data_IF_594891683201
#
_entry.id   IF_594891683201
#
_cell.length_a   1.000
_cell.length_b   1.000
_cell.length_c   1.000
_cell.angle_alpha   90.00
_cell.angle_beta   90.00
_cell.angle_gamma   90.00
#
_symmetry.space_group_name_H-M   'P 1'
#
loop_
_entity.id
_entity.type
_entity.pdbx_description
1 polymer ?
#
# COMPACT_ATOMS: atom_id res chain seq x y z
N UNK A 1 36.45 22.81 -0.36
CA UNK A 1 35.83 21.48 -0.49
C UNK A 1 34.58 21.04 -0.87
N UNK A 2 33.87 20.91 0.45
CA UNK A 2 32.47 20.38 0.83
C UNK A 2 31.38 21.58 0.22
N UNK A 3 31.92 22.41 0.02
CA UNK A 3 30.74 23.70 -0.06
C UNK A 3 30.77 24.07 -1.44
N UNK A 4 31.74 23.16 -2.60
CA UNK A 4 32.17 23.69 -3.78
C UNK A 4 32.38 22.17 -4.67
N UNK A 5 31.96 21.11 -4.18
CA UNK A 5 31.72 19.86 -4.74
C UNK A 5 32.19 20.12 -6.47
N UNK A 6 31.99 21.25 -7.05
CA UNK A 6 32.33 21.07 -8.49
C UNK A 6 33.34 21.33 -8.61
N UNK A 7 34.10 22.27 -7.92
CA UNK A 7 35.65 23.01 -8.11
C UNK A 7 36.80 21.57 -7.69
N UNK A 8 35.95 20.93 -6.33
CA UNK A 8 36.79 19.65 -5.80
C UNK A 8 36.38 18.60 -6.28
N UNK A 9 36.32 18.25 -7.87
CA UNK A 9 35.33 16.91 -8.34
C UNK A 9 36.53 15.94 -7.94
N UNK A 10 37.04 15.63 -7.05
CA UNK A 10 37.77 14.08 -7.03
C UNK A 10 37.04 13.89 -5.56
N UNK A 11 36.81 12.20 -6.09
CA UNK A 11 35.85 11.39 -5.09
C UNK A 11 36.29 10.88 -3.70
N UNK A 12 37.47 10.90 -3.67
CA UNK A 12 38.49 10.25 -2.66
C UNK A 12 38.57 11.70 -1.83
N UNK A 13 38.92 12.75 -2.31
CA UNK A 13 38.97 13.99 -1.53
C UNK A 13 37.91 14.49 -0.75
N UNK A 14 36.28 14.49 -1.81
CA UNK A 14 35.04 14.40 -0.85
C UNK A 14 34.75 13.95 -0.14
N UNK A 15 34.91 12.53 -0.32
CA UNK A 15 34.76 11.14 0.79
C UNK A 15 35.75 11.60 2.60
N UNK A 16 36.84 12.07 1.81
CA UNK A 16 38.03 12.30 3.22
C UNK A 16 37.23 13.37 3.91
N UNK A 17 36.97 14.41 3.16
CA UNK A 17 36.23 15.56 3.61
C UNK A 17 34.91 15.64 4.43
N UNK A 18 34.21 14.91 3.86
CA UNK A 18 32.94 14.39 4.19
C UNK A 18 32.81 13.66 5.80
N UNK A 19 33.59 12.82 5.94
CA UNK A 19 34.40 11.84 7.08
C UNK A 19 34.74 12.37 7.94
N UNK A 20 35.37 13.10 7.33
CA UNK A 20 36.04 14.71 8.31
C UNK A 20 35.20 15.18 9.09
N UNK A 21 34.59 16.29 8.24
CA UNK A 21 33.26 16.71 9.02
C UNK A 21 32.32 16.28 10.20
N UNK A 22 31.90 14.94 9.33
CA UNK A 22 30.91 14.33 10.06
C UNK A 22 31.55 13.83 11.52
N UNK A 23 32.39 13.46 11.50
CA UNK A 23 33.71 13.11 12.94
C UNK A 23 33.51 14.61 13.96
N UNK A 24 34.23 15.79 13.51
CA UNK A 24 33.58 16.66 13.91
C UNK A 24 32.45 17.11 14.20
N UNK A 25 31.73 17.02 13.62
CA UNK A 25 30.13 16.73 14.28
C UNK A 25 29.78 16.50 15.02
N UNK A 26 29.85 15.13 15.40
CA UNK A 26 29.55 14.42 16.42
C UNK A 26 30.51 14.92 17.87
N UNK A 27 31.35 15.92 17.70
CA UNK A 27 31.90 15.86 18.86
C UNK A 27 31.28 17.73 20.03
N UNK A 28 30.62 18.49 19.03
CA UNK A 28 29.86 19.62 18.95
C UNK A 28 28.88 20.27 17.99
N UNK A 29 27.54 20.29 18.90
CA UNK A 29 26.08 20.44 18.34
C UNK A 29 26.40 22.20 17.62
N UNK A 30 27.46 22.83 18.05
CA UNK A 30 27.33 24.16 17.17
C UNK A 30 27.96 23.62 16.08
N UNK A 31 29.06 22.82 15.69
CA UNK A 31 29.34 22.37 14.60
C UNK A 31 28.46 21.94 13.66
N UNK A 32 27.31 21.10 13.73
CA UNK A 32 26.46 20.10 13.77
C UNK A 32 25.56 21.30 13.14
N UNK A 33 24.91 22.01 14.02
CA UNK A 33 24.11 23.01 13.34
C UNK A 33 24.33 23.87 12.55
N UNK A 34 25.54 24.30 12.88
CA UNK A 34 26.42 25.01 11.10
C UNK A 34 26.36 24.48 10.49
N UNK A 35 26.72 23.36 9.88
CA UNK A 35 26.55 22.37 8.86
C UNK A 35 26.07 21.34 8.69
N UNK A 36 25.11 20.85 8.99
CA UNK A 36 23.89 20.05 8.85
C UNK A 36 23.35 20.11 7.67
N UNK A 37 22.65 21.47 7.61
CA UNK A 37 22.12 21.61 6.21
C UNK A 37 22.91 21.29 4.93
N UNK A 38 24.48 21.97 4.80
CA UNK A 38 24.92 21.34 3.59
C UNK A 38 25.09 19.73 3.76
N UNK A 39 25.54 19.52 4.45
CA UNK A 39 25.63 17.57 4.78
C UNK A 39 24.26 16.76 4.36
N UNK A 40 23.21 17.36 4.60
CA UNK A 40 22.30 16.76 3.77
C UNK A 40 22.01 16.98 2.31
N UNK A 41 22.21 17.84 2.30
CA UNK A 41 22.46 18.97 0.59
C UNK A 41 23.26 17.96 -0.44
N UNK A 42 24.31 17.53 0.58
CA UNK A 42 25.40 16.57 -0.45
C UNK A 42 24.56 15.09 -0.28
N UNK A 43 24.09 14.54 1.22
CA UNK A 43 23.28 13.21 1.39
C UNK A 43 22.13 12.99 0.04
N UNK A 44 21.75 14.36 -0.57
CA UNK A 44 20.70 14.36 -1.56
C UNK A 44 21.16 14.18 -3.33
N UNK A 45 22.28 15.28 -3.17
CA UNK A 45 22.55 15.70 -4.59
C UNK A 45 24.08 15.07 -5.23
N UNK A 46 25.01 14.50 -4.28
CA UNK A 46 26.23 14.28 -4.42
C UNK A 46 26.60 13.47 -5.30
N UNK A 47 26.99 13.13 -6.25
CA UNK A 47 27.40 12.44 -7.83
C UNK A 47 27.94 10.92 -7.14
N UNK A 48 28.88 10.97 -6.31
CA UNK A 48 29.47 10.15 -5.84
C UNK A 48 28.48 9.26 -4.74
N UNK A 49 27.71 7.80 -5.15
CA UNK A 49 27.83 7.15 -3.87
C UNK A 49 28.32 6.84 -2.56
N UNK A 50 29.45 7.09 -2.66
CA UNK A 50 30.42 6.62 -1.51
C UNK A 50 30.42 7.77 -0.19
N UNK A 51 29.92 9.15 -1.24
CA UNK A 51 29.85 10.14 0.04
C UNK A 51 28.57 9.83 0.50
N UNK A 52 27.05 9.63 -0.21
CA UNK A 52 26.14 9.29 0.41
C UNK A 52 25.79 8.30 1.07
N UNK A 53 26.58 7.22 0.63
CA UNK A 53 27.26 5.90 1.80
C UNK A 53 27.40 6.69 3.56
N UNK A 54 28.81 7.24 2.92
CA UNK A 54 29.15 7.74 4.05
C UNK A 54 28.38 8.46 5.13
N UNK A 55 27.67 9.60 4.56
CA UNK A 55 26.77 10.40 4.94
C UNK A 55 25.90 9.09 6.15
N UNK A 56 25.58 8.40 5.26
CA UNK A 56 24.29 7.78 5.71
C UNK A 56 24.45 6.61 7.32
N UNK A 57 25.75 5.89 6.80
CA UNK A 57 26.41 5.34 7.97
C UNK A 57 26.73 5.73 9.05
N UNK A 58 26.98 7.47 9.05
CA UNK A 58 27.17 8.15 10.25
C UNK A 58 25.67 8.70 10.78
N UNK A 59 24.57 8.44 10.06
CA UNK A 59 22.96 9.18 10.99
C UNK A 59 23.37 8.89 11.98
N UNK A 60 23.15 7.34 11.64
CA UNK A 60 22.68 6.71 13.45
C UNK A 60 24.10 7.37 14.16
N UNK A 61 24.58 7.61 14.68
CA UNK A 61 25.59 8.29 15.46
C UNK A 61 25.05 9.46 15.48
N UNK A 62 24.96 10.63 14.21
CA UNK A 62 24.36 11.69 14.87
C UNK A 62 23.09 11.36 15.70
N UNK A 63 21.85 10.63 15.19
CA UNK A 63 20.68 10.58 15.73
C UNK A 63 21.08 10.09 17.20
N UNK A 64 22.00 9.19 17.59
CA UNK A 64 22.17 9.27 19.44
C UNK A 64 22.92 10.02 20.03
N UNK A 65 23.33 10.99 19.37
CA UNK A 65 23.95 11.96 20.22
C UNK A 65 23.23 13.28 19.81
N UNK A 66 22.19 13.47 19.01
CA UNK A 66 21.95 14.85 18.51
C UNK A 66 20.40 14.65 18.30
N UNK A 67 18.98 13.86 18.94
CA UNK A 67 18.10 12.98 18.46
C UNK A 67 17.17 14.11 18.04
N UNK A 68 16.94 15.57 18.84
CA UNK A 68 16.07 16.48 18.82
C UNK A 68 16.80 17.45 17.16
N UNK A 69 17.84 17.62 16.98
CA UNK A 69 18.43 18.97 15.98
C UNK A 69 18.17 17.52 14.47
N UNK A 70 18.23 16.16 15.21
CA UNK A 70 18.44 15.47 13.64
C UNK A 70 17.16 15.10 13.06
N UNK A 71 15.59 15.18 14.54
CA UNK A 71 14.07 15.09 13.43
C UNK A 71 13.85 15.88 12.94
N UNK A 72 14.18 17.69 12.85
CA UNK A 72 14.00 18.15 11.46
C UNK A 72 14.74 17.56 9.76
N UNK A 73 15.60 16.65 9.79
CA UNK A 73 15.89 16.23 8.99
C UNK A 73 15.95 14.30 8.51
N UNK A 74 14.87 14.51 9.94
CA UNK A 74 14.08 12.96 9.26
C UNK A 74 13.41 12.76 7.99
N UNK A 75 12.89 13.04 7.56
CA UNK A 75 12.64 12.99 5.88
C UNK A 75 13.25 13.09 4.71
N UNK A 76 14.03 13.69 4.80
CA UNK A 76 15.64 13.63 4.41
C UNK A 76 15.96 12.18 4.29
N UNK A 77 16.37 11.77 5.01
CA UNK A 77 16.79 10.57 5.54
C UNK A 77 15.80 9.19 5.10
N UNK A 78 14.65 9.44 5.06
CA UNK A 78 13.73 8.52 4.90
C UNK A 78 13.28 8.76 3.22
N UNK A 79 13.82 9.78 2.63
CA UNK A 79 13.63 10.33 1.21
C UNK A 79 14.62 9.00 0.36
N UNK A 80 15.75 9.32 1.17
CA UNK A 80 16.99 7.85 0.60
C UNK A 80 16.48 6.89 0.49
N UNK A 81 15.69 6.26 0.97
CA UNK A 81 14.93 4.99 0.40
C UNK A 81 14.73 4.79 -1.23
N UNK A 82 14.79 6.15 -1.47
CA UNK A 82 14.14 5.82 -3.05
C UNK A 82 15.89 6.19 -3.93
N UNK A 83 17.11 5.95 -3.15
CA UNK A 83 18.33 6.38 -4.26
C UNK A 83 18.31 5.58 -5.06
N UNK A 84 18.98 6.20 -6.17
CA UNK A 84 19.49 5.68 -7.61
C UNK A 84 20.32 4.53 -7.52
N UNK A 85 20.99 4.46 -6.21
CA UNK A 85 22.42 3.56 -5.75
C UNK A 85 22.08 2.52 -5.15
N UNK A 86 21.60 1.09 -5.31
CA UNK A 86 21.56 -0.07 -4.31
C UNK A 86 22.36 0.17 -2.94
N UNK A 87 23.81 0.65 -3.36
CA UNK A 87 24.44 0.74 -2.58
C UNK A 87 24.31 1.94 -1.38
N UNK A 88 23.41 2.82 -1.56
CA UNK A 88 23.13 3.80 -0.73
C UNK A 88 21.69 3.55 -0.14
N UNK A 89 21.15 3.03 -0.77
CA UNK A 89 19.59 1.91 -0.19
C UNK A 89 19.93 1.10 0.57
N UNK A 90 20.89 0.33 0.25
CA UNK A 90 21.59 -0.34 1.50
C UNK A 90 21.64 -0.29 2.21
N UNK A 91 22.80 0.95 2.84
CA UNK A 91 23.08 1.76 3.77
C UNK A 91 21.72 2.66 4.55
N UNK A 92 20.95 3.16 3.41
CA UNK A 92 19.57 3.26 3.92
C UNK A 92 18.47 2.96 4.98
N UNK A 93 18.44 1.78 4.35
CA UNK A 93 17.83 0.49 4.67
C UNK A 93 18.23 -0.01 5.87
N UNK A 94 19.65 -0.27 5.87
CA UNK A 94 19.77 -0.60 7.62
C UNK A 94 19.97 0.42 8.83
N UNK A 95 20.02 1.73 8.24
CA UNK A 95 20.29 2.54 9.06
C UNK A 95 19.03 2.68 9.69
N UNK A 96 17.66 2.83 9.07
CA UNK A 96 16.41 2.91 9.29
C UNK A 96 15.54 1.72 10.01
N UNK A 97 15.90 0.60 9.66
CA UNK A 97 16.06 -0.28 10.40
C UNK A 97 16.22 -0.52 11.71
N UNK A 98 17.84 -0.07 11.95
CA UNK A 98 18.07 -0.14 13.19
C UNK A 98 17.63 1.06 14.26
N UNK A 99 17.45 1.47 13.33
CA UNK A 99 16.87 3.23 14.57
C UNK A 99 15.41 2.81 14.86
N UNK A 100 14.61 1.81 14.02
CA UNK A 100 13.25 1.41 14.40
C UNK A 100 13.25 0.65 15.37
N UNK A 101 14.44 -0.27 14.85
CA UNK A 101 14.10 -1.62 15.90
C UNK A 101 15.10 -1.20 17.20
N UNK A 102 15.41 -0.04 17.47
CA UNK A 102 15.91 0.46 18.87
C UNK A 102 15.00 1.47 19.41
N UNK A 103 13.51 2.02 18.92
CA UNK A 103 12.30 2.46 19.15
C UNK A 103 12.49 3.71 19.14
N UNK A 104 13.90 4.29 18.48
CA UNK A 104 14.48 5.80 18.25
C UNK A 104 13.62 6.66 17.38
N UNK A 105 13.46 5.87 16.09
CA UNK A 105 12.12 6.29 15.26
C UNK A 105 11.03 6.44 15.70
N UNK A 106 10.09 7.19 15.04
CA UNK A 106 8.56 6.42 14.49
C UNK A 106 8.60 6.36 13.12
N UNK A 107 8.16 5.40 12.35
CA UNK A 107 8.49 4.73 11.26
C UNK A 107 6.90 5.33 10.72
N UNK A 108 6.53 6.94 10.37
CA UNK A 108 5.54 7.27 9.74
C UNK A 108 5.61 7.37 8.42
N UNK A 109 4.12 7.06 7.57
CA UNK A 109 4.34 6.81 6.52
C UNK A 109 5.53 6.52 5.82
N UNK A 110 6.60 6.30 5.72
CA UNK A 110 8.15 5.59 5.67
C UNK A 110 7.92 4.56 5.68
N UNK A 111 7.17 3.96 6.79
CA UNK A 111 7.50 2.03 6.57
C UNK A 111 6.73 1.57 5.64
N UNK A 112 5.98 1.69 4.59
CA UNK A 112 5.58 1.61 3.38
C UNK A 112 6.89 1.19 2.30
N UNK A 113 7.59 2.26 2.01
CA UNK A 113 8.21 2.39 1.47
C UNK A 113 9.40 1.04 1.76
N UNK A 114 9.89 0.61 3.06
CA UNK A 114 10.30 -0.69 3.73
C UNK A 114 9.43 -1.64 2.90
N UNK A 115 8.66 -1.86 3.49
CA UNK A 115 7.53 -2.71 2.80
C UNK A 115 7.62 -3.42 1.30
N UNK A 116 7.93 -2.16 0.49
CA UNK A 116 8.10 -2.13 -0.86
C UNK A 116 9.59 -3.15 -1.05
N UNK A 117 10.34 -2.94 -0.32
CA UNK A 117 12.03 -3.38 -0.10
C UNK A 117 12.00 -5.08 -0.28
N UNK A 118 10.32 -5.67 0.36
CA UNK A 118 10.64 -7.22 0.48
C UNK A 118 10.49 -8.10 -0.97
N UNK A 119 10.41 -7.18 -1.93
CA UNK A 119 9.96 -7.54 -3.33
C UNK A 119 11.58 -7.06 -4.14
N UNK A 120 12.36 -6.46 -3.71
CA UNK A 120 13.58 -5.71 -4.23
C UNK A 120 13.91 -6.71 -4.99
N UNK A 121 14.77 -6.15 -6.52
CA UNK A 121 15.21 -6.92 -7.24
C UNK A 121 16.93 -7.38 -6.85
N UNK A 122 17.09 -6.21 -5.74
CA UNK A 122 18.54 -6.44 -5.70
C UNK A 122 18.26 -7.48 -3.85
N UNK A 123 18.87 -8.60 -3.96
CA UNK A 123 18.74 -10.14 -3.12
C UNK A 123 19.06 -9.17 -1.81
N UNK A 124 20.12 -8.30 -1.48
CA UNK A 124 20.71 -7.94 0.16
C UNK A 124 19.52 -7.25 0.35
N UNK A 125 18.85 -6.46 -0.68
CA UNK A 125 17.70 -5.11 -0.06
C UNK A 125 16.78 -5.89 0.21
N UNK A 126 16.18 -6.87 -0.41
CA UNK A 126 15.11 -7.80 -0.22
C UNK A 126 15.32 -8.64 1.06
N UNK A 127 16.62 -9.28 1.21
CA UNK A 127 16.79 -10.00 2.22
C UNK A 127 16.80 -9.05 4.09
N UNK A 128 17.55 -7.76 4.03
CA UNK A 128 17.34 -6.79 4.72
C UNK A 128 16.25 -6.30 5.25
N UNK A 129 14.85 -5.78 4.08
CA UNK A 129 13.45 -5.72 4.58
C UNK A 129 13.06 -6.60 5.18
N UNK A 130 13.03 -7.74 4.42
CA UNK A 130 12.59 -9.52 5.49
C UNK A 130 13.23 -9.75 6.69
N UNK A 131 14.51 -9.63 6.62
CA UNK A 131 14.90 -9.62 8.18
C UNK A 131 14.27 -8.28 8.84
N UNK A 132 14.20 -7.22 8.78
CA UNK A 132 13.52 -6.23 9.61
C UNK A 132 11.93 -6.27 10.02
N UNK A 133 11.52 -6.82 9.15
CA UNK A 133 10.20 -7.23 9.79
C UNK A 133 9.70 -8.73 10.36
N UNK A 134 10.96 -9.24 10.08
CA UNK A 134 10.90 -10.25 10.94
C UNK A 134 10.92 -9.84 12.45
N UNK A 135 12.35 -9.31 12.58
CA UNK A 135 12.76 -9.06 13.64
C UNK A 135 11.74 -8.20 14.48
N UNK A 136 11.40 -6.91 13.91
CA UNK A 136 10.16 -6.53 14.53
C UNK A 136 9.02 -7.03 14.76
N UNK A 137 8.13 -7.99 14.55
CA UNK A 137 7.37 -9.14 14.77
C UNK A 137 7.86 -9.93 16.04
N UNK A 138 8.91 -9.74 16.00
CA UNK A 138 9.43 -10.23 17.55
C UNK A 138 9.27 -9.52 18.73
N UNK A 139 9.61 -8.57 18.27
CA UNK A 139 9.26 -7.11 19.11
C UNK A 139 7.87 -7.25 19.96
N UNK A 140 7.77 -6.80 21.09
CA UNK A 140 6.81 -6.39 21.89
C UNK A 140 5.44 -7.65 21.69
N UNK A 141 5.85 -8.99 21.96
CA UNK A 141 5.08 -10.22 21.18
C UNK A 141 4.19 -10.15 19.80
N UNK A 142 4.95 -9.09 18.93
CA UNK A 142 4.01 -8.83 17.43
C UNK A 142 3.40 -7.98 17.52
N UNK A 143 3.10 -7.25 18.48
CA UNK A 143 2.14 -5.87 18.57
C UNK A 143 3.30 -4.13 18.00
N UNK A 144 4.22 -4.29 18.34
CA UNK A 144 5.74 -3.21 17.15
C UNK A 144 4.89 -3.75 15.81
N UNK A 145 5.06 -5.02 14.75
CA UNK A 145 4.46 -5.06 13.55
C UNK A 145 3.09 -4.77 13.17
N UNK A 146 2.09 -5.01 14.24
CA UNK A 146 0.58 -5.01 14.10
C UNK A 146 0.40 -3.64 13.84
N UNK A 147 0.78 -2.65 15.25
CA UNK A 147 0.69 -1.41 15.18
C UNK A 147 0.62 -0.65 14.39
N UNK A 148 1.92 -0.88 13.04
CA UNK A 148 2.54 -0.52 11.85
C UNK A 148 1.56 -0.79 10.18
N UNK A 149 0.89 -2.25 10.46
CA UNK A 149 0.05 -2.44 9.69
C UNK A 149 -0.89 -1.23 9.14
N UNK A 150 -1.22 -0.54 9.75
CA UNK A 150 -2.75 0.17 9.06
C UNK A 150 -1.94 1.19 8.23
N UNK A 151 -0.71 2.13 8.61
CA UNK A 151 -0.29 2.13 8.12
C UNK A 151 0.45 1.90 6.83
N UNK A 152 0.99 0.76 6.35
CA UNK A 152 1.76 0.18 5.22
C UNK A 152 0.69 -0.16 4.44
N UNK A 153 -1.02 -0.43 5.05
CA UNK A 153 -2.19 -0.65 4.44
C UNK A 153 -2.78 0.79 3.48
N UNK A 154 -2.24 1.60 4.62
CA UNK A 154 -2.32 2.97 3.88
C UNK A 154 -2.18 3.79 2.44
N UNK A 155 -0.86 3.25 2.35
CA UNK A 155 0.16 3.34 1.31
C UNK A 155 -0.20 2.12 -0.08
N UNK A 156 -0.32 1.16 0.60
CA UNK A 156 -0.07 -0.05 -0.19
C UNK A 156 -1.29 -0.26 -1.29
N UNK A 157 -2.21 -0.39 -0.21
CA UNK A 157 -3.63 -0.88 -0.55
C UNK A 157 -4.19 0.40 -1.48
N UNK A 158 -5.32 0.16 -2.67
CA UNK A 158 -6.15 0.89 -3.51
C UNK A 158 -4.56 1.62 -4.97
N UNK A 159 -3.51 1.03 -4.60
CA UNK A 159 -2.47 1.35 -5.71
C UNK A 159 -2.18 2.69 -5.82
N UNK A 160 -1.97 3.49 -5.16
CA UNK A 160 -1.44 4.69 -4.64
C UNK A 160 -0.08 4.55 -4.92
N UNK A 161 0.70 3.53 -5.32
CA UNK A 161 1.82 3.64 -5.55
C UNK A 161 2.20 2.97 -6.85
N UNK A 162 1.65 2.06 -7.54
CA UNK A 162 1.44 1.14 -8.17
C UNK A 162 2.46 1.89 -9.63
N UNK A 163 1.74 3.36 -9.73
CA UNK A 163 2.80 3.82 -11.21
C UNK A 163 4.39 4.21 -10.62
N UNK A 164 4.30 5.08 -9.57
CA UNK A 164 5.73 5.66 -8.67
C UNK A 164 6.71 4.18 -8.64
N UNK A 165 5.97 2.84 -8.50
CA UNK A 165 6.91 2.40 -8.30
C UNK A 165 6.72 0.78 -8.81
N UNK A 166 5.62 1.04 -9.89
CA UNK A 166 6.06 -0.18 -10.96
C UNK A 166 5.42 -1.65 -10.52
N UNK A 167 4.64 -1.04 -9.34
CA UNK A 167 3.77 -2.47 -8.64
C UNK A 167 2.68 -2.97 -9.77
N UNK A 168 3.16 -4.25 -9.51
CA UNK A 168 1.94 -5.00 -10.26
C UNK A 168 1.03 -5.55 -8.98
N UNK A 169 0.11 -6.54 -9.58
CA UNK A 169 -0.81 -7.00 -8.07
C UNK A 169 -0.48 -8.26 -7.44
N UNK A 170 0.68 -9.14 -8.42
CA UNK A 170 1.43 -10.04 -7.70
C UNK A 170 2.36 -8.96 -6.54
N UNK A 171 3.47 -8.35 -6.70
CA UNK A 171 4.04 -7.74 -6.26
C UNK A 171 3.61 -7.79 -4.57
N UNK A 172 2.28 -6.55 -5.13
CA UNK A 172 1.52 -6.57 -3.68
C UNK A 172 1.04 -7.49 -2.91
N UNK A 173 0.24 -9.05 -3.62
CA UNK A 173 -0.22 -10.18 -2.83
C UNK A 173 0.78 -10.49 -1.84
N UNK A 174 2.61 -10.93 -2.97
CA UNK A 174 3.46 -10.54 -1.82
C UNK A 174 4.22 -10.41 -0.67
N UNK A 175 3.89 -9.08 -0.62
CA UNK A 175 4.31 -8.35 0.48
C UNK A 175 3.43 -8.44 1.78
N UNK A 176 1.66 -8.45 0.83
CA UNK A 176 1.10 -8.81 2.24
C UNK A 176 0.56 -9.98 2.44
N UNK A 177 1.23 -10.86 1.92
CA UNK A 177 1.35 -12.36 2.86
C UNK A 177 2.41 -12.71 3.20
N UNK A 178 3.65 -12.22 2.96
CA UNK A 178 4.63 -12.03 4.13
C UNK A 178 4.26 -11.24 5.38
N UNK A 179 3.86 -10.44 5.55
CA UNK A 179 3.47 -9.28 6.65
C UNK A 179 2.73 -10.13 7.21
N UNK A 180 1.21 -10.32 6.76
CA UNK A 180 0.50 -11.49 7.13
C UNK A 180 0.87 -12.43 8.02
N UNK A 181 1.94 -12.77 7.67
CA UNK A 181 2.43 -14.39 8.19
C UNK A 181 2.46 -14.39 9.60
N UNK A 182 3.03 -12.82 10.51
CA UNK A 182 2.69 -12.80 11.61
C UNK A 182 2.13 -11.75 12.43
N UNK A 183 0.74 -12.21 11.67
CA UNK A 183 -0.40 -11.98 12.26
C UNK A 183 -1.57 -13.12 12.87
N UNK A 184 -0.99 -13.64 13.86
CA UNK A 184 -1.29 -14.62 14.63
C UNK A 184 -2.05 -15.09 15.30
N UNK A 185 -2.59 -13.78 15.94
CA UNK A 185 -3.35 -13.50 17.46
C UNK A 185 -4.78 -13.54 17.34
N UNK A 186 -5.91 -14.05 17.24
CA UNK A 186 -7.25 -13.89 17.66
C UNK A 186 -7.77 -11.97 17.90
N UNK A 187 -7.12 -11.61 18.79
CA UNK A 187 -7.41 -10.12 18.83
C UNK A 187 -6.93 -9.17 18.14
N UNK A 188 -5.45 -9.80 17.13
CA UNK A 188 -5.39 -9.09 15.74
C UNK A 188 -6.07 -8.88 14.81
N UNK A 189 -6.42 -10.27 14.30
CA UNK A 189 -7.33 -11.00 13.36
C UNK A 189 -8.95 -9.74 13.33
N UNK A 190 -9.16 -9.84 14.98
CA UNK A 190 -10.29 -8.83 15.05
C UNK A 190 -10.05 -7.42 14.82
N UNK A 191 -9.24 -7.44 15.42
CA UNK A 191 -8.89 -5.71 15.31
C UNK A 191 -8.88 -4.88 14.02
N UNK A 192 -8.14 -5.97 13.18
CA UNK A 192 -7.72 -5.80 11.79
C UNK A 192 -8.99 -6.00 10.75
N UNK A 193 -9.68 -6.89 11.18
CA UNK A 193 -11.28 -6.71 9.95
C UNK A 193 -12.06 -6.04 10.25
N UNK A 194 -11.93 -5.12 11.53
CA UNK A 194 -12.90 -4.24 11.92
C UNK A 194 -11.79 -2.66 11.11
N UNK A 195 -10.55 -2.91 11.06
CA UNK A 195 -10.31 -1.36 9.96
C UNK A 195 -10.62 -1.75 8.76
N UNK A 196 -10.40 -3.44 8.47
CA UNK A 196 -10.83 -3.52 6.96
C UNK A 196 -12.05 -2.91 6.72
N UNK A 197 -13.07 -3.27 7.19
CA UNK A 197 -14.26 -3.46 7.24
C UNK A 197 -15.20 -1.79 7.29
N UNK A 198 -14.26 -0.96 8.34
CA UNK A 198 -14.68 0.18 8.30
C UNK A 198 -13.85 1.29 6.60
N UNK A 199 -12.94 0.80 6.86
CA UNK A 199 -12.25 0.88 5.03
C UNK A 199 -13.34 0.63 3.60
N UNK A 200 -13.93 -0.15 3.62
CA UNK A 200 -14.66 -0.78 2.58
C UNK A 200 -16.03 0.27 2.75
N UNK A 201 -16.30 0.40 3.62
CA UNK A 201 -17.88 1.76 3.85
C UNK A 201 -17.07 2.84 2.95
N UNK A 202 -15.99 3.24 2.88
CA UNK A 202 -15.15 4.35 1.67
C UNK A 202 -14.88 3.65 0.69
N UNK A 203 -15.06 3.03 0.30
CA UNK A 203 -14.16 2.63 -0.88
C UNK A 203 -15.28 2.47 -2.16
N UNK A 204 -16.39 3.39 -2.20
CA UNK A 204 -17.33 3.33 -3.40
C UNK A 204 -16.42 3.70 -4.37
N UNK A 205 -15.46 4.50 -4.47
CA UNK A 205 -14.97 5.09 -5.91
C UNK A 205 -14.01 4.29 -6.30
N UNK A 206 -13.40 3.41 -5.92
CA UNK A 206 -12.42 2.70 -6.00
C UNK A 206 -12.80 1.01 -5.91
N UNK A 207 -12.26 0.30 -7.09
CA UNK A 207 -12.85 -0.86 -7.25
C UNK A 207 -11.64 -1.60 -7.34
N UNK A 208 -10.32 -1.08 -7.14
CA UNK A 208 -8.97 -1.38 -6.47
C UNK A 208 -8.64 -1.60 -5.28
N UNK A 209 -8.95 -0.75 -4.88
CA UNK A 209 -9.13 -0.49 -3.51
C UNK A 209 -9.94 -1.84 -2.75
N UNK A 210 -11.13 -1.78 -3.06
CA UNK A 210 -12.12 -2.99 -2.95
C UNK A 210 -11.43 -4.49 -2.67
N UNK A 211 -10.82 -4.69 -4.27
CA UNK A 211 -10.44 -5.89 -4.64
C UNK A 211 -9.08 -6.53 -3.52
N UNK A 212 -8.25 -5.18 -3.15
CA UNK A 212 -7.24 -5.21 -1.97
C UNK A 212 -7.35 -5.66 -0.69
N UNK A 213 -8.56 -4.89 -0.31
CA UNK A 213 -9.13 -5.02 0.98
C UNK A 213 -9.75 -6.57 1.22
N UNK A 214 -10.81 -6.96 0.04
CA UNK A 214 -10.85 -8.60 -0.02
C UNK A 214 -9.87 -9.49 0.00
N UNK A 215 -9.02 -8.96 -0.47
CA UNK A 215 -7.46 -10.01 -0.79
C UNK A 215 -6.79 -10.02 0.84
N UNK A 216 -6.62 -8.87 1.39
CA UNK A 216 -6.39 -8.97 2.58
C UNK A 216 -7.02 -9.63 3.55
N UNK A 217 -8.07 -9.71 3.39
CA UNK A 217 -9.03 -10.30 4.40
C UNK A 217 -9.29 -11.86 4.06
N UNK A 218 -9.08 -11.89 2.81
CA UNK A 218 -9.22 -13.47 2.34
C UNK A 218 -7.68 -14.41 3.43
N UNK A 219 -6.93 -13.39 3.17
CA UNK A 219 -5.57 -14.36 3.87
C UNK A 219 -5.56 -14.21 5.88
N UNK A 220 -6.58 -13.44 6.57
CA UNK A 220 -6.67 -13.67 8.29
C UNK A 220 -7.37 -15.25 8.07
N UNK A 221 -6.86 -15.66 9.46
CA UNK A 221 -7.59 -16.71 10.11
C UNK A 221 -8.27 -16.45 11.01
N UNK A 222 -9.78 -16.56 10.46
CA UNK A 222 -11.11 -16.41 10.94
C UNK A 222 -11.38 -17.18 12.19
N UNK A 223 -11.76 -16.16 13.48
CA UNK A 223 -12.35 -17.12 14.82
C UNK A 223 -13.79 -16.92 14.80
N UNK A 224 -14.31 -17.41 16.04
CA UNK A 224 -15.85 -16.98 15.61
C UNK A 224 -16.02 -15.79 15.67
N UNK A 225 -15.53 -14.58 16.82
CA UNK A 225 -16.10 -13.25 16.62
C UNK A 225 -15.88 -12.51 15.46
N UNK A 226 -14.86 -12.72 14.72
CA UNK A 226 -14.74 -12.01 13.65
C UNK A 226 -15.07 -12.14 12.29
N UNK A 227 -15.57 -14.04 12.74
CA UNK A 227 -16.38 -14.47 11.73
C UNK A 227 -18.03 -13.69 11.84
N UNK A 228 -18.57 -13.83 13.52
CA UNK A 228 -19.73 -13.12 13.24
C UNK A 228 -19.76 -11.54 13.28
N UNK A 229 -18.50 -11.14 13.38
CA UNK A 229 -18.65 -9.61 13.13
C UNK A 229 -18.21 -9.24 11.08
N UNK A 230 -18.59 -10.25 10.57
CA UNK A 230 -18.03 -10.51 9.23
C UNK A 230 -19.68 -10.48 8.65
N UNK A 231 -20.63 -10.98 9.45
CA UNK A 231 -22.03 -11.42 9.31
C UNK A 231 -22.38 -10.01 9.59
N UNK A 232 -22.27 -9.30 10.87
CA UNK A 232 -22.68 -7.89 11.28
C UNK A 232 -22.65 -6.85 10.55
N UNK A 233 -21.62 -7.15 9.64
CA UNK A 233 -21.15 -5.64 9.28
C UNK A 233 -21.35 -5.93 7.89
N UNK A 234 -22.39 -6.70 7.48
CA UNK A 234 -22.52 -7.54 5.89
C UNK A 234 -22.84 -5.89 5.25
N UNK A 235 -23.89 -4.67 5.43
CA UNK A 235 -23.93 -3.72 4.72
C UNK A 235 -22.87 -3.04 4.44
N UNK A 236 -21.90 -3.16 5.04
CA UNK A 236 -20.70 -2.29 4.75
C UNK A 236 -19.45 -2.75 3.38
N UNK A 237 -20.12 -4.08 3.15
CA UNK A 237 -19.10 -4.60 1.84
C UNK A 237 -20.27 -5.47 0.81
N UNK A 238 -21.76 -5.57 1.24
CA UNK A 238 -22.55 -6.44 0.19
C UNK A 238 -22.14 -6.08 -0.98
N UNK A 239 -22.47 -4.72 -1.02
CA UNK A 239 -22.66 -4.35 -2.40
C UNK A 239 -21.58 -4.10 -3.17
N UNK A 240 -20.26 -4.24 -2.79
CA UNK A 240 -18.96 -4.11 -3.36
C UNK A 240 -18.91 -6.09 -3.96
N UNK A 241 -19.74 -6.98 -3.67
CA UNK A 241 -19.60 -8.27 -3.97
C UNK A 241 -19.61 -8.96 -5.52
N UNK A 242 -20.71 -7.69 -6.28
CA UNK A 242 -20.66 -7.84 -7.95
C UNK A 242 -19.30 -8.10 -8.65
N UNK A 243 -18.05 -7.59 -7.98
CA UNK A 243 -16.71 -7.32 -8.66
C UNK A 243 -16.14 -8.71 -8.28
N UNK A 244 -15.78 -9.82 -9.43
CA UNK A 244 -15.49 -11.15 -9.67
C UNK A 244 -14.29 -11.53 -8.47
N UNK A 245 -13.66 -9.92 -8.07
CA UNK A 245 -11.65 -10.85 -8.06
C UNK A 245 -12.62 -10.55 -6.09
N UNK A 246 -13.17 -9.55 -5.82
CA UNK A 246 -13.76 -9.51 -4.46
C UNK A 246 -14.67 -10.61 -4.06
N UNK A 247 -15.53 -11.14 -4.91
CA UNK A 247 -16.28 -12.42 -4.61
C UNK A 247 -15.64 -13.74 -4.95
N UNK A 248 -14.16 -13.78 -5.48
CA UNK A 248 -13.53 -14.76 -5.18
C UNK A 248 -13.00 -15.01 -4.08
N UNK A 249 -12.37 -14.03 -3.52
CA UNK A 249 -12.01 -13.32 -2.36
C UNK A 249 -12.76 -13.71 -0.66
N UNK A 250 -14.14 -13.62 -0.97
CA UNK A 250 -15.48 -14.03 -0.32
C UNK A 250 -15.50 -15.24 0.15
N UNK A 251 -15.50 -15.75 -1.32
CA UNK A 251 -15.41 -17.69 -1.58
C UNK A 251 -14.54 -18.26 -0.51
N UNK A 252 -13.48 -17.62 -0.34
CA UNK A 252 -11.72 -18.26 0.26
C UNK A 252 -12.16 -17.98 1.60
N UNK A 253 -12.55 -16.90 1.82
CA UNK A 253 -13.07 -16.67 3.68
C UNK A 253 -14.07 -17.55 3.43
N UNK A 254 -14.76 -17.77 3.15
CA UNK A 254 -15.97 -18.60 3.38
C UNK A 254 -15.38 -20.39 3.52
N UNK A 255 -15.05 -20.84 2.43
CA UNK A 255 -13.93 -22.13 2.42
C UNK A 255 -13.12 -22.23 3.67
N UNK A 256 -12.03 -21.06 3.90
CA UNK A 256 -11.44 -21.36 5.58
C UNK A 256 -12.21 -21.25 6.53
N UNK A 257 -12.98 -20.80 6.45
CA UNK A 257 -14.02 -20.91 7.30
C UNK A 257 -14.49 -21.94 7.67
N UNK A 258 -15.18 -22.75 6.76
CA UNK A 258 -16.02 -24.24 6.51
C UNK A 258 -15.11 -25.23 7.25
N UNK A 259 -13.91 -24.80 7.14
CA UNK A 259 -12.65 -25.75 7.23
C UNK A 259 -12.25 -25.80 8.40
N UNK A 260 -11.85 -24.79 9.20
CA UNK A 260 -11.71 -24.32 10.76
C UNK A 260 -12.36 -24.24 11.76
N UNK A 261 -13.71 -24.27 11.36
CA UNK A 261 -14.85 -23.81 12.09
C UNK A 261 -16.37 -24.53 11.58
N UNK A 262 -15.91 -25.29 10.74
CA UNK A 262 -17.37 -25.90 10.43
C UNK A 262 -18.09 -26.75 10.94
N UNK A 263 -16.67 -27.43 12.26
CA UNK A 263 -17.57 -28.62 12.96
C UNK A 263 -18.33 -27.95 14.01
N UNK A 264 -18.13 -26.70 14.47
CA UNK A 264 -19.51 -26.19 15.26
C UNK A 264 -20.49 -26.00 14.98
N UNK A 265 -21.60 -26.48 15.45
CA UNK A 265 -22.96 -26.22 14.69
C UNK A 265 -23.20 -24.81 14.98
N UNK A 266 -23.52 -24.01 16.35
CA UNK A 266 -23.29 -22.60 15.92
C UNK A 266 -22.67 -21.83 15.06
N UNK A 267 -21.44 -21.92 14.99
CA UNK A 267 -20.53 -21.08 13.49
C UNK A 267 -21.24 -21.90 12.52
N UNK A 268 -21.18 -23.03 12.02
CA UNK A 268 -22.15 -23.49 10.89
C UNK A 268 -23.01 -22.85 10.12
N UNK A 269 -23.75 -22.65 11.48
CA UNK A 269 -25.15 -21.35 11.09
C UNK A 269 -24.58 -20.05 10.36
N UNK A 270 -23.94 -19.43 10.94
CA UNK A 270 -23.46 -18.12 11.22
C UNK A 270 -22.89 -18.17 9.46
N UNK A 271 -21.69 -19.76 8.96
CA UNK A 271 -21.58 -19.65 7.28
C UNK A 271 -22.08 -19.81 6.52
N UNK A 272 -23.25 -20.39 6.83
CA UNK A 272 -24.24 -21.05 5.80
C UNK A 272 -25.02 -19.87 5.49
N UNK A 273 -25.27 -19.00 6.56
CA UNK A 273 -26.37 -17.95 6.48
C UNK A 273 -25.19 -16.75 5.76
N UNK A 274 -23.97 -16.41 6.17
CA UNK A 274 -22.82 -15.19 5.16
C UNK A 274 -23.01 -15.99 3.28
N UNK A 275 -22.89 -17.53 3.49
CA UNK A 275 -22.72 -18.22 2.45
C UNK A 275 -24.07 -17.67 1.09
N UNK A 276 -25.19 -17.49 2.04
CA UNK A 276 -26.64 -17.57 1.20
C UNK A 276 -26.49 -15.85 0.56
N UNK A 277 -26.20 -14.97 2.19
CA UNK A 277 -25.95 -13.47 1.63
C UNK A 277 -25.44 -13.97 0.35
N UNK A 278 -24.08 -13.50 0.81
CA UNK A 278 -23.41 -13.77 -0.35
C UNK A 278 -23.48 -14.17 -2.14
N UNK A 279 -24.17 -15.16 -1.80
CA UNK A 279 -24.87 -15.76 -3.00
C UNK A 279 -26.06 -14.81 -3.36
N UNK A 280 -26.98 -14.80 -2.54
CA UNK A 280 -27.97 -13.62 -3.13
C UNK A 280 -27.17 -12.14 -3.21
N UNK A 281 -26.43 -11.56 -3.24
CA UNK A 281 -25.54 -10.20 -3.32
C UNK A 281 -25.58 -10.59 -4.58
N UNK A 282 -24.65 -11.35 -5.05
CA UNK A 282 -23.94 -11.65 -6.66
C UNK A 282 -25.66 -11.79 -7.01
N UNK A 283 -26.41 -12.59 -7.17
CA UNK A 283 -27.76 -12.60 -8.02
C UNK A 283 -28.23 -11.53 -8.38
N UNK A 284 -28.82 -10.92 -7.21
CA UNK A 284 -29.26 -9.78 -7.01
C UNK A 284 -28.73 -8.27 -7.96
N UNK A 285 -27.13 -8.37 -7.72
CA UNK A 285 -27.04 -7.53 -8.46
C UNK A 285 -26.68 -7.89 -10.07
N UNK A 286 -26.29 -9.19 -10.16
CA UNK A 286 -26.59 -10.09 -11.63
C UNK A 286 -27.29 -9.31 -12.68
N UNK A 287 -28.83 -9.32 -12.10
CA UNK A 287 -30.27 -8.83 -12.41
C UNK A 287 -29.97 -7.21 -12.63
N UNK A 288 -29.80 -6.65 -11.32
CA UNK A 288 -29.81 -5.12 -11.91
C UNK A 288 -29.07 -4.57 -13.05
N UNK A 289 -28.08 -5.26 -12.94
CA UNK A 289 -27.07 -5.22 -14.43
C UNK A 289 -26.94 -5.65 -15.58
N UNK A 290 -28.02 -6.76 -15.80
CA UNK A 290 -28.71 -7.12 -16.66
C UNK A 290 -29.88 -5.95 -17.23
N UNK A 291 -30.65 -5.97 -16.00
CA UNK A 291 -31.38 -4.85 -16.00
C UNK A 291 -31.17 -3.41 -16.97
N UNK A 292 -30.04 -3.14 -16.71
CA UNK A 292 -29.08 -1.21 -16.88
C UNK A 292 -28.79 -1.56 -18.05
N UNK A 293 -28.39 -3.16 -18.15
CA UNK A 293 -27.51 -3.30 -20.14
C UNK A 293 -28.72 -3.42 -20.91
N UNK A 294 -29.98 -4.00 -20.83
CA UNK A 294 -31.06 -4.04 -22.00
C UNK A 294 -31.87 -2.33 -21.72
N UNK A 295 -31.27 -1.61 -20.85
CA UNK A 295 -31.81 -0.39 -21.04
C UNK A 295 -31.23 0.53 -21.45
N UNK A 296 -30.27 0.25 -21.40
CA UNK A 296 -28.87 1.01 -22.41
C UNK A 296 -29.06 0.47 -23.72
N UNK A 297 -29.52 -0.77 -24.23
CA UNK A 297 -29.54 -1.43 -25.58
C UNK A 297 -30.63 -1.04 -26.24
N UNK A 298 -32.15 -0.41 -25.70
CA UNK A 298 -33.08 0.10 -26.06
C UNK A 298 -33.05 1.33 -26.31
N UNK A 299 -32.40 2.31 -25.76
CA UNK A 299 -31.68 3.47 -25.83
C UNK A 299 -30.86 3.64 -27.11
N UNK A 300 -30.44 2.39 -28.01
CA UNK A 300 -30.15 2.89 -29.35
C UNK A 300 -30.75 2.31 -30.30
N UNK A 301 -32.10 2.30 -30.26
CA UNK A 301 -32.89 2.45 -31.12
C UNK A 301 -33.31 3.55 -31.93
N UNK A 302 -33.03 3.88 -33.23
CA UNK A 302 -33.81 5.17 -33.79
C UNK A 302 -34.71 5.34 -33.91
N UNK A 303 -35.39 6.06 -34.00
CA UNK A 303 -36.49 6.97 -34.00
C UNK A 303 -36.57 7.76 -35.34
N UNK A 304 -37.07 7.03 -36.37
CA UNK A 304 -37.40 8.14 -37.38
C UNK A 304 -38.17 7.27 -38.58
N UNK A 305 -39.68 7.42 -38.39
CA UNK A 305 -40.29 7.20 -40.13
C UNK A 305 -40.92 8.49 -39.10
N UNK A 306 -40.89 9.75 -40.30
CA UNK A 306 -41.69 11.02 -40.38
C UNK A 306 -42.72 10.66 -40.63
N UNK A 307 -44.08 11.53 -40.12
CA UNK A 307 -45.37 11.45 -40.67
C UNK A 307 -45.29 12.51 -41.73
N UNK A 308 -45.67 11.99 -42.88
CA UNK A 308 -45.64 13.01 -44.14
C UNK A 308 -47.33 13.50 -43.96
N UNK A 309 -47.36 15.17 -43.86
CA UNK A 309 -48.15 15.63 -43.56
C UNK A 309 -49.22 15.95 -45.37
N UNK A 310 -50.35 15.62 -45.14
CA UNK A 310 -51.21 15.38 -46.50
C UNK A 310 -51.47 16.76 -47.55
N UNK A 311 -50.32 17.43 -47.85
CA UNK A 311 -49.98 18.86 -48.82
C UNK A 311 -49.11 18.96 -49.99
N UNK A 312 -48.45 17.88 -49.93
CA UNK A 312 -47.28 17.56 -50.45
C UNK A 312 -47.84 16.78 -51.88
N UNK A 313 -48.92 16.24 -51.77
CA UNK A 313 -49.54 14.95 -52.76
C UNK A 313 -50.37 15.51 -54.07
N UNK A 314 -50.50 17.18 -53.61
CA UNK A 314 -51.14 17.48 -55.03
C UNK A 314 -50.15 18.29 -56.24
N UNK A 315 -48.91 18.42 -56.18
CA UNK A 315 -47.50 18.78 -56.91
C UNK A 315 -47.01 17.80 -57.67
N UNK A 316 -47.23 16.91 -57.60
CA UNK A 316 -45.40 15.68 -58.09
C UNK A 316 -47.07 15.13 -58.98
N UNK A 317 -48.05 15.12 -59.58
CA UNK A 317 -49.36 14.55 -60.33
C UNK A 317 -49.01 15.22 -61.93
N UNK A 318 -48.34 16.60 -62.19
CA UNK A 318 -48.31 17.15 -63.03
C UNK A 318 -46.92 17.10 -64.02
N UNK A 319 -45.74 16.79 -63.56
CA UNK A 319 -44.74 16.62 -64.84
C UNK A 319 -44.15 15.21 -64.96
N UNK A 320 -45.05 14.26 -65.56
CA UNK A 320 -44.83 13.30 -66.71
C UNK A 320 -46.05 12.86 -66.77
N UNK A 321 -46.18 14.07 -67.75
CA UNK A 321 -47.13 13.75 -68.83
C UNK A 321 -46.79 14.89 -70.21
N UNK A 322 -45.68 14.32 -70.87
CA UNK A 322 -44.59 15.40 -71.98
C UNK A 322 -43.34 14.74 -72.25
#
# INVERSE_FOLDING_TARGET
ILLNPREYYEETLQLSATRCLCKFMLLSLELYETHAKMLFDLLKNSTFESVRVSIMVLMNDFYLKYPLAFAAYSNDVYGCLRDRSDNVHLAVLKTISNLILKEMVKPKGQISEIALCIIDKHPQIATLATSFFSELAKRQHGQALFNILPDIFSNLVGGKLDKQRQLNEEDFKSIIEFLLKYVSKEKQTESLLKILLQRFQTANDSPRLCRDLAYIMSKLTFNKQSLKGLLRHYDDYGDKLFDNDVYQSFLTILDNAKKNLGAKPDLKVVIDELSTLIERARSSNGILTAVQQAQQKTKQQPKGKKIKTKKELTMEVLQFAG
#
